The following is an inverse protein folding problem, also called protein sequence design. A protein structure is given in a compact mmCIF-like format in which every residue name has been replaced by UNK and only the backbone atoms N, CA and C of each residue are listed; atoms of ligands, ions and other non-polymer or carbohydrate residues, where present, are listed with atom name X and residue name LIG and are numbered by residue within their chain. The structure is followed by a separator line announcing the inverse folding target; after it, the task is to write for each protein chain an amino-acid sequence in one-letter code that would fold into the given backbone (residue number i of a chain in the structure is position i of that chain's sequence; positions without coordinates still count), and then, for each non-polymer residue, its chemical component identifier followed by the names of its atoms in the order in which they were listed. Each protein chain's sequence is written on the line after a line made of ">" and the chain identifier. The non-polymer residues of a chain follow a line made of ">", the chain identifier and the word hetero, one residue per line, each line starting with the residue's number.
data_IF_334639156958
#
_entry.id   IF_334639156958
#
_cell.length_a   1.000
_cell.length_b   1.000
_cell.length_c   1.000
_cell.angle_alpha   90.00
_cell.angle_beta   90.00
_cell.angle_gamma   90.00
#
_symmetry.space_group_name_H-M   'P 1'
#
loop_
_entity.id
_entity.type
_entity.pdbx_description
1 polymer ?
#
# COMPACT_ATOMS: atom_id res chain seq x y z
N UNK A 1 -20.32 -30.17 4.02
CA UNK A 1 -19.78 -28.92 3.14
C UNK A 1 -18.90 -27.96 4.09
N UNK A 2 -17.37 -28.28 2.94
CA UNK A 2 -16.28 -27.91 3.62
C UNK A 2 -15.89 -26.59 3.72
N UNK A 3 -16.31 -25.78 4.74
CA UNK A 3 -15.92 -24.37 5.16
C UNK A 3 -14.13 -24.57 5.39
N UNK A 4 -13.02 -24.79 4.58
CA UNK A 4 -11.45 -24.66 4.62
C UNK A 4 -11.11 -23.28 5.14
N UNK A 5 -12.36 -22.65 6.34
CA UNK A 5 -11.88 -21.32 6.63
C UNK A 5 -10.91 -21.36 8.51
N UNK A 6 -10.46 -21.12 8.29
CA UNK A 6 -9.48 -20.98 9.77
C UNK A 6 -9.84 -19.59 10.01
N UNK A 7 -10.80 -19.48 11.15
CA UNK A 7 -11.07 -18.62 11.90
C UNK A 7 -10.08 -18.23 13.38
N UNK A 8 -8.75 -17.14 12.94
CA UNK A 8 -8.52 -16.79 14.25
C UNK A 8 -9.37 -15.60 14.57
N UNK A 9 -8.78 -15.36 15.81
CA UNK A 9 -9.61 -14.07 16.83
C UNK A 9 -9.00 -12.57 16.03
N UNK A 10 -7.71 -12.99 15.29
CA UNK A 10 -7.03 -11.96 14.61
C UNK A 10 -7.38 -11.44 13.32
N UNK A 11 -7.29 -13.04 12.51
CA UNK A 11 -7.72 -12.29 10.75
C UNK A 11 -8.76 -13.75 9.98
N UNK A 12 -10.16 -13.17 9.91
CA UNK A 12 -10.76 -14.44 9.11
C UNK A 12 -10.68 -13.78 7.90
N UNK A 13 -10.32 -14.91 7.12
CA UNK A 13 -10.05 -15.24 5.60
C UNK A 13 -11.32 -15.65 5.81
N UNK A 14 -12.38 -15.16 5.58
CA UNK A 14 -13.50 -15.19 4.89
C UNK A 14 -13.40 -16.12 3.49
N UNK A 15 -13.13 -17.05 3.25
CA UNK A 15 -13.07 -17.52 1.30
C UNK A 15 -14.31 -17.36 0.91
N UNK A 16 -14.77 -15.87 0.30
CA UNK A 16 -15.51 -15.08 0.21
C UNK A 16 -15.01 -15.19 -1.56
N UNK A 17 -16.12 -15.87 -2.34
CA UNK A 17 -15.24 -15.52 -3.91
C UNK A 17 -15.74 -14.45 -4.47
N UNK A 18 -14.62 -13.68 -4.10
CA UNK A 18 -14.38 -12.33 -4.66
C UNK A 18 -13.02 -12.42 -5.64
N UNK A 19 -13.50 -11.56 -7.27
CA UNK A 19 -12.98 -11.63 -8.23
C UNK A 19 -10.90 -11.62 -7.86
N UNK A 20 -10.55 -12.70 -8.14
CA UNK A 20 -9.08 -12.31 -7.11
C UNK A 20 -7.92 -11.87 -8.46
N UNK A 21 -8.21 -11.18 -9.47
CA UNK A 21 -8.06 -9.83 -10.27
C UNK A 21 -7.97 -8.70 -9.79
N UNK A 22 -9.67 -8.47 -9.02
CA UNK A 22 -9.14 -7.02 -8.36
C UNK A 22 -8.96 -7.06 -7.11
N UNK A 23 -8.75 -8.25 -6.28
CA UNK A 23 -8.02 -8.60 -5.18
C UNK A 23 -6.25 -8.25 -5.13
N UNK A 24 -5.93 -8.83 -6.09
CA UNK A 24 -4.42 -9.28 -7.25
C UNK A 24 -4.27 -7.36 -7.65
N UNK A 25 -5.26 -6.70 -8.12
CA UNK A 25 -4.85 -5.18 -8.70
C UNK A 25 -4.36 -4.15 -7.26
N UNK A 26 -5.36 -4.20 -6.01
CA UNK A 26 -6.10 -3.56 -5.31
C UNK A 26 -4.38 -4.18 -4.29
N UNK A 27 -4.12 -4.82 -4.32
CA UNK A 27 -3.02 -5.36 -3.19
C UNK A 27 -1.52 -4.84 -3.68
N UNK A 28 -1.13 -5.09 -5.03
CA UNK A 28 -0.29 -3.96 -5.55
C UNK A 28 -0.38 -2.62 -6.03
N UNK A 29 -1.58 -2.15 -5.63
CA UNK A 29 -1.87 -0.66 -5.38
C UNK A 29 -1.29 -0.15 -4.21
N UNK A 30 -1.69 -1.03 -3.36
CA UNK A 30 -1.80 -0.57 -1.76
C UNK A 30 -1.80 -1.93 -1.42
N UNK A 31 -0.48 -2.33 -0.43
CA UNK A 31 -0.45 -3.87 0.46
C UNK A 31 -1.34 -3.62 1.31
N UNK A 32 -1.79 -2.70 1.83
CA UNK A 32 -2.53 -2.61 3.17
C UNK A 32 -3.57 -3.13 2.73
N UNK A 33 -4.61 -2.39 1.35
CA UNK A 33 -6.03 -3.15 1.12
C UNK A 33 -5.98 -4.49 1.00
N UNK A 34 -5.23 -5.20 0.46
CA UNK A 34 -5.13 -6.69 0.40
C UNK A 34 -5.28 -7.49 1.69
N UNK A 35 -4.59 -6.55 2.62
CA UNK A 35 -5.33 -7.20 3.83
C UNK A 35 -6.39 -7.22 4.53
N UNK A 36 -7.20 -5.75 4.29
CA UNK A 36 -8.40 -5.73 4.62
C UNK A 36 -9.20 -6.07 3.84
N UNK A 37 -8.72 -6.58 2.33
CA UNK A 37 -9.40 -7.76 1.81
C UNK A 37 -9.77 -9.05 2.12
N UNK A 38 -9.04 -9.45 2.77
CA UNK A 38 -8.58 -11.04 3.55
C UNK A 38 -9.26 -10.71 4.91
N UNK A 39 -9.65 -9.77 5.37
CA UNK A 39 -10.13 -9.82 6.93
C UNK A 39 -9.03 -9.70 8.11
N UNK A 40 -8.06 -9.49 7.78
CA UNK A 40 -6.89 -8.96 8.72
C UNK A 40 -6.65 -7.14 8.60
N UNK A 41 -7.95 -6.80 9.12
CA UNK A 41 -8.20 -5.03 9.61
C UNK A 41 -7.01 -4.85 10.07
N UNK A 42 -6.69 -5.00 11.27
CA UNK A 42 -5.67 -4.75 11.79
C UNK A 42 -4.08 -3.89 11.51
N UNK A 43 -4.21 -5.31 10.87
CA UNK A 43 -2.49 -5.29 9.78
C UNK A 43 -2.67 -3.97 8.56
N UNK A 44 -4.07 -4.99 7.91
CA UNK A 44 -4.10 -3.78 6.76
C UNK A 44 -4.40 -2.42 6.84
N UNK A 45 -5.07 -1.64 7.82
CA UNK A 45 -5.03 -0.29 8.62
C UNK A 45 -3.67 0.20 8.67
N UNK A 46 -3.12 -0.57 9.38
CA UNK A 46 -1.53 -0.07 9.91
C UNK A 46 -0.89 -0.05 8.44
N UNK A 47 -0.80 -0.56 7.69
CA UNK A 47 -0.49 -0.78 6.53
C UNK A 47 -0.61 0.70 5.78
N UNK A 48 -2.21 0.29 5.60
CA UNK A 48 -2.87 1.41 4.64
C UNK A 48 -2.11 2.81 4.96
N UNK A 49 -2.32 2.98 6.45
CA UNK A 49 -1.97 5.00 7.19
C UNK A 49 -0.89 4.98 6.87
N UNK A 50 0.42 3.70 7.47
CA UNK A 50 1.79 3.94 7.58
C UNK A 50 1.88 4.06 6.03
N UNK A 51 1.70 3.93 4.65
CA UNK A 51 1.80 4.25 3.39
C UNK A 51 0.78 5.21 2.77
N UNK A 52 -0.14 5.99 3.67
CA UNK A 52 -0.49 6.92 3.00
C UNK A 52 0.65 8.28 3.44
N UNK A 53 0.82 8.12 5.27
CA UNK A 53 2.09 8.90 5.28
C UNK A 53 3.10 9.05 4.63
N UNK A 54 3.74 7.96 4.32
CA UNK A 54 5.28 7.88 3.29
C UNK A 54 4.65 8.91 1.99
N UNK A 55 3.66 8.38 1.60
CA UNK A 55 3.04 8.83 0.25
C UNK A 55 3.13 10.41 0.26
N UNK A 56 3.05 10.82 1.40
CA UNK A 56 2.17 12.44 1.34
C UNK A 56 4.04 13.04 1.81
N UNK A 57 4.70 12.62 2.51
CA UNK A 57 6.18 12.68 2.69
C UNK A 57 7.30 12.92 1.67
N UNK A 58 6.88 11.51 0.67
CA UNK A 58 7.83 11.31 -0.75
C UNK A 58 7.30 12.27 -1.19
N UNK A 59 6.31 13.17 -0.91
CA UNK A 59 6.12 13.80 -2.36
C UNK A 59 5.42 13.31 -3.66
N UNK A 60 4.73 11.73 -3.53
CA UNK A 60 4.52 11.32 -4.21
C UNK A 60 3.29 11.40 -5.30
N UNK A 61 2.31 12.30 -4.91
CA UNK A 61 1.39 12.90 -5.55
C UNK A 61 1.41 13.87 -6.55
N UNK A 62 2.38 14.99 -5.75
CA UNK A 62 2.98 15.63 -7.06
C UNK A 62 3.87 15.44 -7.99
N UNK A 63 4.84 14.35 -7.71
CA UNK A 63 5.79 14.26 -8.31
C UNK A 63 5.08 13.22 -9.72
N UNK A 64 3.62 12.33 -9.33
CA UNK A 64 2.57 11.99 -10.68
C UNK A 64 2.63 13.11 -10.97
N UNK A 65 1.94 14.02 -10.69
CA UNK A 65 1.25 15.10 -11.54
C UNK A 65 2.30 15.70 -12.51
N UNK A 66 3.65 16.37 -12.00
CA UNK A 66 4.80 16.59 -12.79
C UNK A 66 5.06 16.06 -14.15
N UNK A 67 5.07 14.78 -14.15
CA UNK A 67 5.70 12.98 -14.44
C UNK A 67 4.87 13.09 -15.76
N UNK A 68 2.87 13.56 -15.56
CA UNK A 68 2.03 13.36 -16.67
C UNK A 68 2.14 14.92 -17.29
N UNK A 69 2.79 15.60 -16.79
CA UNK A 69 3.01 16.86 -17.34
C UNK A 69 4.07 17.23 -18.22
N UNK A 70 4.94 15.46 -17.80
CA UNK A 70 6.13 16.06 -18.53
C UNK A 70 7.74 16.75 -18.30
N UNK A 71 6.87 17.31 -17.30
CA UNK A 71 7.88 18.22 -16.44
C UNK A 71 9.01 17.42 -15.33
N UNK A 72 9.97 16.74 -15.48
CA UNK A 72 10.98 15.83 -15.08
C UNK A 72 12.06 16.40 -14.26
N UNK A 73 12.35 17.63 -14.70
CA UNK A 73 12.82 18.63 -13.64
C UNK A 73 12.08 18.59 -12.40
N UNK A 74 10.82 19.53 -12.44
CA UNK A 74 10.20 19.57 -11.40
C UNK A 74 10.00 18.21 -10.58
N UNK A 75 9.68 17.45 -11.66
CA UNK A 75 9.63 16.24 -10.42
C UNK A 75 10.27 15.38 -9.75
N UNK A 76 11.65 15.57 -10.17
CA UNK A 76 12.59 15.27 -9.24
C UNK A 76 13.01 16.34 -8.31
N UNK A 77 12.73 17.34 -7.84
CA UNK A 77 12.91 18.15 -7.09
C UNK A 77 11.73 18.06 -5.71
N UNK A 78 10.31 17.78 -6.81
CA UNK A 78 9.41 17.76 -5.47
C UNK A 78 9.78 16.53 -4.88
N UNK A 79 9.73 15.13 -5.97
CA UNK A 79 10.21 13.77 -5.41
C UNK A 79 11.28 14.09 -4.45
N UNK A 80 10.86 14.13 -3.03
CA UNK A 80 11.81 14.09 -2.02
C UNK A 80 12.96 12.78 -1.98
N UNK A 81 13.69 12.52 -2.68
CA UNK A 81 14.56 10.59 -2.80
C UNK A 81 15.49 11.10 -1.58
N UNK A 82 15.92 12.10 -1.17
CA UNK A 82 16.99 12.17 -0.27
C UNK A 82 15.69 11.83 1.40
N UNK A 83 14.81 12.75 1.25
CA UNK A 83 13.85 11.53 2.69
C UNK A 83 13.70 10.54 2.84
N UNK A 84 13.33 10.30 1.18
CA UNK A 84 12.64 8.22 1.38
C UNK A 84 13.86 7.51 1.61
N UNK A 85 15.34 7.68 0.80
CA UNK A 85 16.03 6.88 0.87
C UNK A 85 17.24 6.93 2.48
N UNK A 86 17.02 8.22 3.20
CA UNK A 86 17.57 8.62 4.91
C UNK A 86 16.66 7.82 5.80
N UNK A 87 15.44 8.22 5.43
CA UNK A 87 14.19 7.74 6.95
C UNK A 87 13.82 6.30 6.76
N UNK A 88 13.66 5.58 5.72
CA UNK A 88 13.43 4.09 5.07
C UNK A 88 14.52 3.33 5.25
N UNK A 89 15.74 3.52 4.79
CA UNK A 89 17.02 3.03 4.72
C UNK A 89 17.26 1.92 6.35
N UNK A 90 17.33 3.26 7.65
CA UNK A 90 17.35 1.92 8.74
C UNK A 90 16.30 1.18 9.23
N UNK A 91 15.09 1.26 8.30
CA UNK A 91 14.33 0.08 8.56
C UNK A 91 14.78 -1.54 8.09
N UNK A 92 15.14 -1.61 6.92
CA UNK A 92 15.13 -2.53 5.90
C UNK A 92 16.82 -3.32 6.07
N UNK A 93 17.56 -2.77 7.48
CA UNK A 93 18.85 -3.39 7.70
C UNK A 93 18.33 -3.71 9.41
#
# INVERSE_FOLDING_TARGET
>A
MNSLGHIGAIATNFLHLRNPYTIAWWSAAFPGFGYISLGNYIIGFLLFFWEVIINTKAGVNAAILYSFIGDFAKTKEVLNTKWRKQNIRPLLL
#
